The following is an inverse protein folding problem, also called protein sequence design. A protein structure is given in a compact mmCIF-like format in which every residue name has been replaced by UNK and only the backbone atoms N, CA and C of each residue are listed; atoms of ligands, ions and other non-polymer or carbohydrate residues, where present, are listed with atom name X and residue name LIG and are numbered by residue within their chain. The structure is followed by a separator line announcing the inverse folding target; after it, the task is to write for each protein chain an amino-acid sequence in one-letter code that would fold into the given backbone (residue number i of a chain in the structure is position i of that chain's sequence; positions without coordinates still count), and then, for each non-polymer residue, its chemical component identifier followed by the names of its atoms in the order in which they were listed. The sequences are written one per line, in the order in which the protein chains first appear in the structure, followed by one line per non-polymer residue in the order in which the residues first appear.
data_IF_541792633937
#
_entry.id   IF_541792633937
#
_cell.length_a   1.000
_cell.length_b   1.000
_cell.length_c   1.000
_cell.angle_alpha   90.00
_cell.angle_beta   90.00
_cell.angle_gamma   90.00
#
_symmetry.space_group_name_H-M   'P 1'
#
loop_
_entity.id
_entity.type
_entity.pdbx_description
1 polymer ?
#
# COMPACT_ATOMS: atom_id res chain seq x y z
N UNK A 1 22.19 -39.57 -46.32
CA UNK A 1 22.97 -38.65 -46.19
C UNK A 1 22.12 -38.14 -44.88
N UNK A 2 23.00 -38.77 -43.89
CA UNK A 2 22.76 -38.17 -42.36
C UNK A 2 23.53 -37.30 -41.87
N UNK A 3 23.27 -35.86 -41.56
CA UNK A 3 23.96 -34.90 -41.21
C UNK A 3 23.95 -35.14 -39.40
N UNK A 4 24.94 -35.34 -38.67
CA UNK A 4 25.65 -35.08 -37.53
C UNK A 4 25.86 -33.72 -37.01
N UNK A 5 25.07 -33.16 -36.29
CA UNK A 5 25.06 -31.91 -35.63
C UNK A 5 25.55 -31.76 -34.47
N UNK A 6 26.63 -31.31 -34.63
CA UNK A 6 27.77 -31.75 -33.56
C UNK A 6 27.28 -29.75 -32.25
N UNK A 7 26.81 -30.88 -31.34
CA UNK A 7 26.63 -29.91 -30.15
C UNK A 7 27.70 -29.00 -29.62
N UNK A 8 27.59 -28.06 -29.64
CA UNK A 8 28.78 -27.32 -29.21
C UNK A 8 28.33 -27.47 -27.33
N UNK A 9 29.22 -27.82 -26.39
CA UNK A 9 29.19 -27.22 -25.28
C UNK A 9 29.58 -25.90 -24.13
N UNK A 10 28.48 -25.33 -24.36
CA UNK A 10 28.72 -23.68 -23.74
C UNK A 10 29.18 -24.07 -22.15
N UNK A 11 30.43 -23.37 -21.80
CA UNK A 11 31.16 -23.41 -20.45
C UNK A 11 30.14 -22.91 -19.97
N UNK A 12 29.42 -23.96 -18.71
CA UNK A 12 28.89 -22.89 -17.28
C UNK A 12 30.10 -22.74 -16.46
N UNK A 13 29.74 -21.28 -16.41
CA UNK A 13 30.47 -20.00 -15.26
C UNK A 13 29.88 -20.65 -13.85
N UNK A 14 31.05 -21.58 -13.37
CA UNK A 14 30.72 -21.73 -11.87
C UNK A 14 30.79 -20.61 -11.10
N UNK A 15 29.75 -20.07 -10.31
CA UNK A 15 29.58 -19.09 -9.64
C UNK A 15 30.04 -19.61 -8.52
N UNK A 16 31.34 -19.37 -7.60
CA UNK A 16 31.53 -19.51 -6.28
C UNK A 16 30.64 -19.64 -5.57
N UNK A 17 30.75 -20.49 -4.38
CA UNK A 17 29.68 -20.03 -2.95
C UNK A 17 30.92 -19.47 -2.19
N UNK A 18 30.06 -18.73 -0.92
CA UNK A 18 30.61 -18.15 0.25
C UNK A 18 29.74 -18.62 1.24
N UNK A 19 30.65 -18.80 2.57
CA UNK A 19 29.49 -19.14 3.64
C UNK A 19 28.40 -18.02 3.95
N UNK A 20 27.62 -18.50 4.51
CA UNK A 20 26.61 -17.25 5.34
C UNK A 20 27.70 -16.95 7.01
N UNK A 21 27.64 -15.91 7.10
CA UNK A 21 28.30 -15.14 8.00
C UNK A 21 27.87 -15.97 9.62
N UNK A 22 26.38 -16.13 9.98
CA UNK A 22 25.69 -16.05 10.87
C UNK A 22 25.61 -18.34 10.56
N UNK A 23 24.67 -18.35 9.81
CA UNK A 23 24.15 -20.20 9.55
C UNK A 23 25.38 -20.91 8.75
N UNK A 24 26.01 -20.75 8.13
CA UNK A 24 27.41 -21.30 7.54
C UNK A 24 26.23 -21.63 6.05
N UNK A 25 25.11 -21.73 5.96
CA UNK A 25 24.68 -21.75 4.21
C UNK A 25 25.33 -21.35 3.34
N UNK A 26 25.58 -22.23 2.19
CA UNK A 26 26.21 -21.67 1.47
C UNK A 26 25.39 -20.48 0.44
N UNK A 27 25.90 -19.72 0.04
CA UNK A 27 25.28 -18.34 -0.49
C UNK A 27 26.23 -17.65 -1.97
N UNK A 28 25.11 -17.39 -3.25
CA UNK A 28 26.15 -16.57 -3.98
C UNK A 28 26.45 -15.39 -3.05
N UNK A 29 27.98 -14.69 -3.61
CA UNK A 29 28.12 -13.81 -2.79
C UNK A 29 27.47 -12.63 -2.69
N UNK A 30 27.34 -12.12 -2.38
CA UNK A 30 25.88 -11.05 -1.63
C UNK A 30 26.56 -9.59 -0.97
N UNK A 31 26.43 -8.56 -0.65
CA UNK A 31 27.39 -7.27 -0.44
C UNK A 31 27.08 -7.72 1.04
N UNK A 32 25.99 -8.43 1.46
CA UNK A 32 26.41 -8.82 3.26
C UNK A 32 26.64 -10.06 4.03
N UNK A 33 27.09 -10.57 2.96
CA UNK A 33 27.49 -12.29 3.54
C UNK A 33 26.90 -12.70 4.51
N UNK A 34 24.90 -12.62 4.34
CA UNK A 34 24.32 -13.01 4.50
C UNK A 34 23.52 -13.74 3.67
N UNK A 35 22.93 -15.13 4.49
CA UNK A 35 21.24 -15.59 3.31
C UNK A 35 20.46 -14.87 3.96
N UNK A 36 19.25 -14.98 2.64
CA UNK A 36 17.58 -14.13 2.73
C UNK A 36 17.33 -14.84 4.19
N UNK A 37 17.80 -15.70 4.71
CA UNK A 37 16.85 -16.29 5.85
C UNK A 37 17.05 -15.61 7.20
N UNK A 38 18.67 -15.44 7.09
CA UNK A 38 19.20 -14.65 8.26
C UNK A 38 18.87 -12.95 8.40
N UNK A 39 18.91 -12.50 7.20
CA UNK A 39 18.39 -10.95 6.92
C UNK A 39 17.07 -11.14 7.34
N UNK A 40 16.24 -11.83 6.66
CA UNK A 40 14.42 -11.19 7.46
C UNK A 40 14.72 -11.66 8.51
N UNK A 41 15.49 -12.52 8.62
CA UNK A 41 14.92 -12.80 10.75
C UNK A 41 15.64 -11.38 11.55
N UNK A 42 16.54 -10.36 11.16
CA UNK A 42 17.50 -9.39 11.39
C UNK A 42 16.61 -8.29 11.52
N UNK A 43 16.17 -7.77 10.33
CA UNK A 43 15.61 -7.03 9.79
C UNK A 43 14.10 -6.63 9.34
N UNK A 44 13.20 -6.37 9.98
CA UNK A 44 12.28 -6.05 9.42
C UNK A 44 11.76 -5.03 9.35
N UNK A 45 11.38 -4.72 8.59
CA UNK A 45 10.77 -3.46 7.35
C UNK A 45 9.50 -2.91 7.62
N UNK A 46 9.12 -3.92 8.24
CA UNK A 46 7.61 -3.25 8.78
C UNK A 46 7.60 -2.82 10.07
N UNK A 47 8.79 -2.48 10.82
CA UNK A 47 9.08 -1.90 12.20
C UNK A 47 8.00 -0.38 11.97
N UNK A 48 6.93 -0.07 13.49
CA UNK A 48 6.73 1.24 13.58
C UNK A 48 5.22 1.34 12.20
N UNK A 49 4.92 0.88 11.24
CA UNK A 49 3.65 0.35 10.50
C UNK A 49 2.63 0.36 11.05
N UNK A 50 1.62 0.64 11.40
CA UNK A 50 -0.01 0.27 11.93
C UNK A 50 -0.48 -0.61 11.14
N UNK A 51 -0.65 -1.95 11.88
CA UNK A 51 -1.62 -3.14 10.69
C UNK A 51 -3.30 -2.34 10.65
N UNK A 52 -3.57 -1.68 11.70
CA UNK A 52 -4.90 -1.51 11.51
C UNK A 52 -4.76 0.32 10.98
N UNK A 53 -5.98 0.35 10.49
CA UNK A 53 -6.66 1.80 10.40
C UNK A 53 -8.01 1.96 10.35
N UNK A 54 -8.56 3.03 10.72
CA UNK A 54 -9.57 3.60 10.55
C UNK A 54 -10.19 3.94 9.33
N UNK A 55 -11.30 4.15 8.39
CA UNK A 55 -11.84 4.58 7.59
C UNK A 55 -13.21 5.09 7.89
N UNK A 56 -13.54 6.52 7.44
CA UNK A 56 -14.53 7.22 7.92
C UNK A 56 -15.62 7.03 6.70
N UNK A 57 -16.82 7.10 6.32
CA UNK A 57 -17.80 6.88 5.31
C UNK A 57 -18.81 7.39 5.81
N UNK A 58 -19.45 8.32 5.54
CA UNK A 58 -20.58 8.93 5.69
C UNK A 58 -22.06 8.07 5.60
N UNK A 59 -23.08 8.47 6.38
CA UNK A 59 -23.81 7.21 6.79
C UNK A 59 -25.39 7.94 5.25
N UNK A 60 -25.01 9.00 4.93
CA UNK A 60 -26.73 9.54 4.35
C UNK A 60 -25.62 9.37 2.90
N UNK A 61 -24.52 9.52 2.22
CA UNK A 61 -24.17 10.21 0.85
C UNK A 61 -23.25 8.95 0.21
N UNK A 62 -22.94 7.91 1.02
CA UNK A 62 -21.93 7.17 1.38
C UNK A 62 -20.20 7.54 0.74
N UNK A 63 -20.23 8.94 0.82
CA UNK A 63 -18.70 9.14 0.70
C UNK A 63 -18.10 9.06 1.84
N UNK A 64 -16.81 8.97 1.20
CA UNK A 64 -15.51 9.02 2.25
C UNK A 64 -15.03 9.76 2.48
N UNK A 65 -14.31 10.06 3.62
CA UNK A 65 -13.90 11.03 4.20
C UNK A 65 -12.17 10.99 4.38
N UNK A 66 -11.48 12.36 3.28
CA UNK A 66 -10.06 12.12 2.95
C UNK A 66 -9.98 13.25 3.46
N UNK A 67 -8.59 13.32 4.92
CA UNK A 67 -8.55 14.61 5.70
C UNK A 67 -7.63 15.66 5.13
N UNK A 68 -7.78 16.75 5.16
CA UNK A 68 -8.27 17.06 6.18
C UNK A 68 -9.69 17.53 6.49
N UNK A 69 -10.40 17.56 5.36
CA UNK A 69 -11.78 18.07 5.56
C UNK A 69 -12.73 17.26 3.94
N UNK A 70 -11.79 16.73 3.33
CA UNK A 70 -12.47 16.68 2.08
C UNK A 70 -13.74 15.26 2.01
N UNK A 71 -14.54 15.20 1.04
CA UNK A 71 -15.62 13.91 0.94
C UNK A 71 -14.95 13.72 -0.25
N UNK A 72 -15.24 12.44 -0.80
CA UNK A 72 -14.99 11.40 -1.80
C UNK A 72 -16.10 10.05 -1.74
N UNK A 73 -17.04 10.76 -3.00
CA UNK A 73 -17.02 8.67 -3.64
C UNK A 73 -16.27 8.11 -4.22
N UNK A 74 -16.41 6.68 -3.78
CA UNK A 74 -16.00 5.74 -3.99
C UNK A 74 -16.44 4.15 -3.81
N UNK A 75 -16.47 3.03 -5.04
CA UNK A 75 -16.69 1.94 -4.51
C UNK A 75 -16.02 1.08 -4.04
N UNK A 76 -16.70 0.00 -3.40
CA UNK A 76 -16.12 -1.04 -2.25
C UNK A 76 -14.98 -1.88 -3.37
N UNK A 77 -13.72 -2.29 -3.49
CA UNK A 77 -12.81 -2.48 -4.05
C UNK A 77 -12.56 -2.09 -5.10
N UNK A 78 -12.22 -0.87 -5.12
CA UNK A 78 -12.20 0.29 -6.22
C UNK A 78 -10.44 0.68 -6.28
N UNK A 79 -10.49 1.50 -6.91
CA UNK A 79 -8.96 2.01 -7.28
C UNK A 79 -8.69 3.19 -6.34
N UNK A 80 -10.74 3.80 -6.57
CA UNK A 80 -10.10 5.21 -5.31
C UNK A 80 -10.50 5.01 -4.31
N UNK A 81 -11.08 3.62 -3.41
CA UNK A 81 -10.64 3.01 -1.99
C UNK A 81 -9.19 3.13 -1.71
N UNK A 82 -8.48 2.41 -2.84
CA UNK A 82 -7.08 1.72 -2.69
C UNK A 82 -6.37 3.50 -2.40
N UNK A 83 -6.89 4.20 -3.13
CA UNK A 83 -5.76 6.01 -3.05
C UNK A 83 -6.06 6.40 -1.83
N UNK A 84 -7.39 5.90 -1.07
CA UNK A 84 -7.55 6.61 -0.05
C UNK A 84 -6.81 6.18 1.03
N UNK A 85 -6.67 4.89 1.10
CA UNK A 85 -6.10 3.96 2.17
C UNK A 85 -4.75 4.43 2.23
N UNK A 86 -4.09 4.17 1.03
CA UNK A 86 -2.62 4.52 0.53
C UNK A 86 -2.76 6.23 1.43
N UNK A 87 -3.65 6.93 0.96
CA UNK A 87 -3.45 8.27 1.47
C UNK A 87 -3.24 8.46 2.77
N UNK A 88 -4.18 7.73 3.71
CA UNK A 88 -3.99 7.21 4.95
C UNK A 88 -2.41 7.09 5.68
N UNK A 89 -2.05 6.35 5.35
CA UNK A 89 -0.49 5.38 5.63
C UNK A 89 0.48 5.92 4.52
N UNK A 90 0.43 6.59 4.01
CA UNK A 90 1.42 7.49 3.51
C UNK A 90 2.36 7.99 4.55
N UNK A 91 2.03 8.71 5.41
CA UNK A 91 2.65 9.30 6.66
C UNK A 91 3.51 8.73 7.14
N UNK A 92 3.04 7.02 7.78
CA UNK A 92 3.97 6.34 8.23
C UNK A 92 4.66 5.41 7.09
N UNK A 93 4.48 5.61 5.96
CA UNK A 93 5.44 4.78 4.88
C UNK A 93 6.71 5.57 4.37
N UNK A 94 6.27 7.04 4.97
CA UNK A 94 7.76 7.95 4.09
C UNK A 94 9.04 7.12 4.24
N UNK A 95 9.45 6.01 5.04
CA UNK A 95 10.72 5.48 4.79
C UNK A 95 10.90 4.48 4.06
N UNK A 96 9.89 4.01 3.70
CA UNK A 96 10.16 2.96 2.72
C UNK A 96 9.44 2.93 1.64
N UNK A 97 9.68 2.32 0.40
CA UNK A 97 9.10 2.73 -0.95
C UNK A 97 8.31 1.08 -1.26
N UNK A 98 7.07 1.89 -1.54
CA UNK A 98 5.94 1.01 -1.96
C UNK A 98 5.83 0.53 -3.40
N UNK A 99 6.10 -0.51 -3.63
CA UNK A 99 5.79 -1.43 -4.75
C UNK A 99 4.86 -2.03 -5.53
N UNK A 100 3.92 -2.41 -4.38
CA UNK A 100 2.91 -2.83 -5.09
C UNK A 100 1.47 -2.49 -4.01
N UNK A 101 0.09 -2.90 -4.42
CA UNK A 101 -0.85 -2.61 -3.49
C UNK A 101 -1.93 -3.66 -3.55
N UNK A 102 -2.47 -4.46 -3.05
CA UNK A 102 -3.62 -5.56 -3.51
C UNK A 102 -4.58 -5.08 -2.52
N UNK A 103 -6.14 -5.36 -2.83
CA UNK A 103 -6.91 -6.09 -1.94
C UNK A 103 -7.38 -7.04 -1.51
N UNK A 104 -7.12 -7.64 -0.51
CA UNK A 104 -7.19 -9.35 -0.41
C UNK A 104 -8.98 -9.46 -0.11
N UNK A 105 -9.91 -10.31 -0.69
CA UNK A 105 -11.30 -10.34 -0.54
C UNK A 105 -11.63 -11.20 0.82
N UNK A 106 -12.73 -10.04 1.31
CA UNK A 106 -13.00 -10.32 3.07
C UNK A 106 -14.44 -10.37 2.77
N UNK A 107 -15.04 -11.63 3.67
CA UNK A 107 -16.47 -11.65 3.79
C UNK A 107 -17.67 -9.79 3.62
N UNK A 108 -18.35 -9.59 2.40
CA UNK A 108 -19.47 -8.27 2.64
C UNK A 108 -19.82 -7.68 3.75
N UNK A 109 -19.98 -8.36 4.71
CA UNK A 109 -20.60 -7.98 6.07
C UNK A 109 -19.66 -7.58 7.05
N UNK A 110 -18.41 -7.62 7.12
CA UNK A 110 -17.17 -7.50 7.99
C UNK A 110 -17.26 -6.12 7.93
N UNK A 111 -17.56 -5.19 7.35
CA UNK A 111 -17.00 -3.82 7.40
C UNK A 111 -15.77 -3.43 7.93
N UNK A 112 -15.10 -4.43 7.09
CA UNK A 112 -13.36 -4.47 7.23
C UNK A 112 -13.12 -4.41 5.67
N UNK A 113 -12.10 -4.06 5.52
CA UNK A 113 -11.25 -4.18 4.01
C UNK A 113 -9.87 -4.34 4.32
N UNK A 114 -9.50 -5.64 3.75
CA UNK A 114 -7.68 -6.00 4.13
C UNK A 114 -7.07 -5.89 2.96
N UNK A 115 -6.03 -5.16 2.93
CA UNK A 115 -4.80 -4.19 1.92
C UNK A 115 -3.59 -5.23 1.84
N UNK A 116 -3.13 -5.56 1.16
CA UNK A 116 -2.26 -6.47 0.81
C UNK A 116 -0.81 -5.55 0.34
N UNK A 117 -0.05 -4.65 1.29
CA UNK A 117 1.20 -4.16 0.83
C UNK A 117 2.41 -4.58 0.73
N UNK A 118 2.93 -4.36 -0.48
CA UNK A 118 4.63 -5.06 -0.96
C UNK A 118 5.36 -3.91 -0.66
N UNK A 119 6.55 -3.80 0.49
CA UNK A 119 6.95 -2.83 0.40
C UNK A 119 8.51 -3.14 -0.06
N UNK A 120 9.71 -2.11 0.09
CA UNK A 120 10.79 -2.43 -0.38
C UNK A 120 11.81 -1.28 0.19
N UNK A 121 12.65 -1.61 1.23
CA UNK A 121 13.59 -0.84 1.62
C UNK A 121 15.13 -1.43 1.16
N UNK A 122 15.88 -0.15 1.33
CA UNK A 122 17.38 -0.97 1.32
C UNK A 122 18.29 -0.95 2.55
N UNK A 123 18.61 -1.89 2.84
CA UNK A 123 19.31 -2.92 4.09
C UNK A 123 20.79 -3.44 3.86
N UNK A 124 21.39 -3.08 5.42
CA UNK A 124 22.86 -3.01 5.05
C UNK A 124 23.43 -2.50 4.32
N UNK A 125 24.67 -2.09 3.62
CA UNK A 125 25.35 -1.67 2.20
C UNK A 125 24.88 -2.21 0.89
N UNK A 126 23.62 -2.14 0.39
CA UNK A 126 23.26 -1.74 -0.72
C UNK A 126 22.20 -2.84 -1.49
N UNK A 127 21.67 -3.98 -0.24
CA UNK A 127 21.01 -4.27 -0.24
C UNK A 127 19.59 -4.79 -0.69
N UNK A 128 18.54 -4.59 -1.38
CA UNK A 128 16.95 -4.21 -1.26
C UNK A 128 16.20 -5.59 -0.84
N UNK A 129 15.83 -5.50 0.56
CA UNK A 129 14.89 -6.28 0.44
C UNK A 129 13.60 -5.69 0.36
N UNK A 130 12.43 -6.34 0.05
CA UNK A 130 10.75 -6.68 -0.42
C UNK A 130 10.10 -7.85 0.87
N UNK A 131 9.19 -6.82 1.18
CA UNK A 131 8.33 -7.53 2.62
C UNK A 131 6.84 -7.31 2.11
N UNK A 132 5.92 -8.47 2.40
CA UNK A 132 5.06 -8.07 2.00
C UNK A 132 3.96 -8.13 3.22
N UNK A 133 3.07 -7.58 3.50
CA UNK A 133 2.44 -7.21 4.55
C UNK A 133 1.03 -6.91 4.77
N UNK A 134 -0.56 -7.34 5.20
CA UNK A 134 -1.38 -6.75 5.07
C UNK A 134 -2.08 -5.64 6.67
N UNK A 135 -2.47 -5.26 5.87
CA UNK A 135 -3.22 -3.93 6.70
C UNK A 135 -4.63 -4.25 6.54
N UNK A 136 -5.44 -3.89 7.99
CA UNK A 136 -7.14 -4.18 8.46
C UNK A 136 -7.18 -3.03 8.51
N UNK A 137 -8.41 -2.48 7.04
CA UNK A 137 -9.12 -1.14 7.36
C UNK A 137 -10.49 -1.28 7.76
N UNK A 138 -10.96 -0.94 9.39
CA UNK A 138 -12.14 -0.92 9.54
C UNK A 138 -12.80 -0.10 9.09
N UNK A 139 -14.61 0.39 8.83
CA UNK A 139 -15.15 1.18 8.31
C UNK A 139 -16.21 1.50 9.31
N UNK A 140 -15.90 2.97 9.36
CA UNK A 140 -16.58 3.97 10.77
C UNK A 140 -17.66 4.77 9.86
N UNK A 141 -18.80 4.97 10.78
CA UNK A 141 -19.71 5.67 10.15
C UNK A 141 -19.38 6.84 10.70
N UNK A 142 -19.56 8.11 10.05
CA UNK A 142 -19.54 9.79 10.36
C UNK A 142 -20.46 10.39 9.31
N UNK A 143 -20.67 11.12 10.08
CA UNK A 143 -21.85 11.96 8.88
C UNK A 143 -21.13 13.48 7.85
N UNK A 144 -20.78 13.67 6.96
CA UNK A 144 -20.08 14.91 6.74
C UNK A 144 -20.75 16.21 6.89
N UNK A 145 -20.14 17.40 6.51
CA UNK A 145 -20.11 18.54 6.89
C UNK A 145 -21.86 18.99 6.42
N UNK A 146 -21.86 18.72 5.03
CA UNK A 146 -23.20 18.98 3.94
C UNK A 146 -24.41 18.27 4.10
N UNK A 147 -24.31 16.77 4.74
CA UNK A 147 -25.53 16.07 5.41
C UNK A 147 -25.65 16.71 6.97
N UNK A 148 -24.98 16.55 7.52
CA UNK A 148 -25.01 17.53 8.68
C UNK A 148 -26.00 19.15 8.75
N UNK A 149 -25.28 19.34 7.68
CA UNK A 149 -26.75 21.01 7.71
C UNK A 149 -27.78 20.67 6.68
N UNK A 150 -27.65 19.69 6.03
CA UNK A 150 -29.22 19.00 5.62
C UNK A 150 -30.13 18.56 6.65
N UNK A 151 -29.84 17.98 7.63
CA UNK A 151 -30.52 17.35 8.62
C UNK A 151 -30.84 18.81 9.67
N UNK A 152 -29.83 19.52 10.02
CA UNK A 152 -30.13 21.14 10.86
C UNK A 152 -30.82 21.95 10.09
N UNK A 153 -31.33 21.77 8.91
CA UNK A 153 -32.74 22.49 8.38
C UNK A 153 -31.76 24.09 8.26
N UNK A 154 -30.50 24.47 7.55
CA UNK A 154 -29.67 25.09 7.08
C UNK A 154 -30.01 25.78 5.94
N UNK A 155 -30.76 25.88 5.39
CA UNK A 155 -30.97 26.14 3.74
C UNK A 155 -30.83 27.16 3.46
N UNK A 156 -30.03 28.36 3.76
CA UNK A 156 -29.42 29.62 3.41
C UNK A 156 -28.66 29.57 2.85
N UNK A 157 -28.13 30.08 1.79
CA UNK A 157 -26.54 30.19 1.05
C UNK A 157 -27.27 31.41 0.43
N UNK A 158 -27.04 32.66 0.82
CA UNK A 158 -27.16 33.65 -0.24
C UNK A 158 -26.86 33.96 -1.22
N UNK A 159 -28.09 33.36 -2.73
CA UNK A 159 -27.80 33.58 -3.83
C UNK A 159 -27.74 35.12 -4.31
N UNK A 160 -26.40 35.50 -4.63
CA UNK A 160 -25.55 36.83 -5.09
C UNK A 160 -26.83 37.49 -6.22
N UNK A 161 -27.25 38.43 -5.70
CA UNK A 161 -28.32 39.41 -6.68
C UNK A 161 -27.40 40.00 -7.76
N UNK A 162 -27.86 39.20 -8.85
CA UNK A 162 -27.53 39.73 -10.37
C UNK A 162 -27.69 41.91 -10.30
N UNK A 163 -27.00 42.39 -10.00
CA UNK A 163 -26.77 43.99 -10.14
C UNK A 163 -26.28 43.68 -11.80
N UNK A 164 -27.75 44.16 -12.62
CA UNK A 164 -27.38 44.40 -13.72
C UNK A 164 -27.31 46.37 -13.91
N UNK A 165 -25.81 46.37 -14.08
CA UNK A 165 -25.84 47.91 -14.51
C UNK A 165 -26.17 48.29 -15.74
N UNK A 166 -26.98 48.83 -16.43
CA UNK A 166 -27.44 49.26 -17.62
C UNK A 166 -26.97 50.84 -17.35
N UNK A 167 -25.97 50.87 -19.02
CA UNK A 167 -25.49 52.09 -19.13
C UNK A 167 -25.66 52.30 -20.55
#
# INVERSE_FOLDING_TARGET
MESMESQALTPSQSQGLIACCECGHAIPPNPTNMCVGCVRSRVDITEGIPKTAQLFQCKFCLRWHIPPTSWTHAELESKELLAHCLKKIKATITKVRLVDANFIWTEPHSKRTKVKLTVQREVFTGAILQQAFVVEFTHYNQICDECRRAEAKDYWQNSLLFGTTLN
#
